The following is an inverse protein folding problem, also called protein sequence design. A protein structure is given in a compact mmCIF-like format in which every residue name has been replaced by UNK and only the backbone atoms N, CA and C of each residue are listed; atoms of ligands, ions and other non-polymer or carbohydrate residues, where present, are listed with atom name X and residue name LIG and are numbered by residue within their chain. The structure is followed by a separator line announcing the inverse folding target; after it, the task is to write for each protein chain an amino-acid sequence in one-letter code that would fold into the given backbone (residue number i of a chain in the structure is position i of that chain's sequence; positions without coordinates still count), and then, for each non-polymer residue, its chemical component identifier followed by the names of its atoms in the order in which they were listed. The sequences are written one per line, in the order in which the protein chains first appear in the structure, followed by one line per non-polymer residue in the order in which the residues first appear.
data_IF_914172800570
#
_entry.id   IF_914172800570
#
_cell.length_a   1.000
_cell.length_b   1.000
_cell.length_c   1.000
_cell.angle_alpha   90.00
_cell.angle_beta   90.00
_cell.angle_gamma   90.00
#
_symmetry.space_group_name_H-M   'P 1'
#
loop_
_entity.id
_entity.type
_entity.pdbx_description
1 polymer ?
#
# COMPACT_ATOMS: atom_id res chain seq x y z
N UNK A 1 10.97 -13.85 5.50
CA UNK A 1 11.03 -13.88 4.18
C UNK A 1 9.25 -13.92 4.31
N UNK A 2 8.55 -13.49 3.26
CA UNK A 2 6.72 -13.59 2.96
C UNK A 2 6.31 -14.98 2.90
N UNK A 3 5.92 -15.58 3.77
CA UNK A 3 4.99 -16.77 3.36
C UNK A 3 3.62 -16.58 3.98
N UNK A 4 3.10 -15.19 4.50
CA UNK A 4 1.90 -15.01 4.83
C UNK A 4 1.50 -14.18 4.17
N UNK A 5 0.91 -13.89 2.75
CA UNK A 5 0.27 -12.44 2.03
C UNK A 5 -0.88 -12.05 2.46
N UNK A 6 -1.70 -11.27 2.87
CA UNK A 6 -3.02 -10.70 3.07
C UNK A 6 -3.32 -10.42 1.68
N UNK A 7 -3.87 -10.87 0.55
CA UNK A 7 -4.56 -9.42 -0.02
C UNK A 7 -5.90 -9.05 -0.13
N UNK A 8 -6.10 -7.64 0.24
CA UNK A 8 -7.48 -7.30 0.40
C UNK A 8 -8.07 -6.48 -0.68
N UNK A 9 -9.21 -6.58 -1.14
CA UNK A 9 -9.65 -5.71 -2.03
C UNK A 9 -11.47 -5.78 -1.52
N UNK A 10 -11.47 -4.33 -2.26
CA UNK A 10 -13.00 -3.58 -2.09
C UNK A 10 -14.10 -3.61 -3.80
N UNK A 11 -13.23 -5.09 -4.06
CA UNK A 11 -13.80 -4.67 -5.80
C UNK A 11 -13.49 -3.92 -6.80
N UNK A 12 -14.02 -4.24 -7.96
CA UNK A 12 -13.80 -2.87 -8.93
C UNK A 12 -12.56 -2.99 -9.71
N UNK A 13 -12.02 -2.07 -10.30
CA UNK A 13 -10.68 -2.75 -10.69
C UNK A 13 -9.30 -2.67 -9.49
N UNK A 14 -9.80 -2.57 -8.12
CA UNK A 14 -9.01 -2.35 -7.22
C UNK A 14 -8.43 -4.15 -6.87
N UNK A 15 -9.29 -5.08 -7.15
CA UNK A 15 -8.88 -6.77 -6.99
C UNK A 15 -8.44 -7.00 -7.75
N UNK A 16 -8.14 -7.02 -8.98
CA UNK A 16 -7.05 -6.68 -10.76
C UNK A 16 -5.31 -6.75 -10.00
N UNK A 17 -5.80 -5.00 -9.29
CA UNK A 17 -4.03 -4.93 -8.78
C UNK A 17 -3.58 -5.50 -7.83
N UNK A 18 -4.76 -4.94 -6.25
CA UNK A 18 -4.33 -5.90 -5.10
C UNK A 18 -4.07 -7.13 -5.48
N UNK A 19 -5.10 -8.47 -6.12
CA UNK A 19 -4.25 -9.70 -6.22
C UNK A 19 -3.57 -10.03 -7.16
N UNK A 20 -3.12 -9.14 -8.10
CA UNK A 20 -2.02 -9.15 -9.13
C UNK A 20 -0.46 -8.87 -8.50
N UNK A 21 -0.27 -8.02 -7.33
CA UNK A 21 0.76 -7.73 -6.43
C UNK A 21 0.76 -8.70 -5.59
N UNK A 22 0.05 -9.44 -5.08
CA UNK A 22 0.07 -10.32 -4.24
C UNK A 22 0.65 -11.95 -4.81
N UNK A 23 -0.31 -12.00 -5.57
CA UNK A 23 0.58 -13.44 -6.68
C UNK A 23 2.32 -13.05 -6.96
N UNK A 24 2.54 -11.62 -7.33
CA UNK A 24 3.75 -11.47 -7.77
C UNK A 24 4.53 -11.48 -6.39
N UNK A 25 4.38 -11.00 -5.20
CA UNK A 25 5.24 -11.62 -4.22
C UNK A 25 4.92 -13.12 -3.72
N UNK A 26 3.67 -13.11 -3.81
CA UNK A 26 3.56 -14.69 -3.33
C UNK A 26 5.05 -15.81 -4.22
N UNK A 27 5.16 -15.79 -5.69
CA UNK A 27 5.79 -16.37 -5.99
C UNK A 27 7.59 -16.07 -6.05
N UNK A 28 7.45 -14.72 -5.92
CA UNK A 28 9.07 -14.43 -5.63
C UNK A 28 9.72 -14.96 -3.77
N UNK A 29 8.61 -15.41 -3.27
CA UNK A 29 9.12 -16.11 -2.14
C UNK A 29 8.32 -17.15 -1.73
N UNK A 30 7.61 -17.81 -2.63
CA UNK A 30 7.15 -19.26 -2.06
C UNK A 30 6.37 -18.52 -1.27
N UNK A 31 5.59 -17.65 -0.96
CA UNK A 31 3.96 -17.94 -0.48
C UNK A 31 3.19 -18.06 -0.41
N UNK A 32 2.33 -18.35 0.39
CA UNK A 32 0.96 -18.76 0.19
C UNK A 32 0.01 -16.97 0.25
N UNK A 33 -1.11 -16.87 -0.48
CA UNK A 33 -2.41 -15.54 -0.58
C UNK A 33 -3.32 -16.12 0.22
N UNK A 34 -3.62 -15.20 1.44
CA UNK A 34 -5.27 -15.22 2.27
C UNK A 34 -5.67 -14.62 1.22
N UNK A 35 -6.65 -14.29 0.58
CA UNK A 35 -7.37 -13.39 -0.11
C UNK A 35 -8.85 -13.08 0.50
N UNK A 36 -8.90 -11.47 0.45
CA UNK A 36 -9.87 -10.79 1.62
C UNK A 36 -10.92 -9.96 0.48
N UNK A 37 -12.15 -10.21 0.44
CA UNK A 37 -12.95 -9.46 0.18
C UNK A 37 -13.58 -8.60 0.99
N UNK A 38 -13.13 -7.16 1.13
CA UNK A 38 -14.12 -6.15 2.32
C UNK A 38 -15.14 -5.54 1.83
N UNK A 39 -16.02 -5.68 1.79
CA UNK A 39 -17.49 -4.95 1.20
C UNK A 39 -17.15 -3.62 2.01
N UNK A 40 -16.92 -2.26 0.97
CA UNK A 40 -17.20 -0.77 1.96
C UNK A 40 -18.28 -0.26 0.76
N UNK A 41 -19.15 -0.34 1.52
CA UNK A 41 -20.33 0.59 0.91
C UNK A 41 -19.90 2.13 0.66
N UNK A 42 -20.84 2.90 -0.27
CA UNK A 42 -20.49 4.46 -0.16
C UNK A 42 -21.00 5.65 0.96
N UNK A 43 -21.54 4.49 1.71
CA UNK A 43 -21.99 5.27 3.20
C UNK A 43 -20.97 5.39 3.69
N UNK A 44 -19.99 4.11 3.72
CA UNK A 44 -19.04 3.84 4.88
C UNK A 44 -18.06 5.11 4.53
N UNK A 45 -18.05 6.00 3.57
CA UNK A 45 -17.22 7.33 2.78
C UNK A 45 -17.82 8.10 3.19
N UNK A 46 -19.20 8.19 3.20
CA UNK A 46 -20.07 9.21 3.72
C UNK A 46 -20.55 9.40 5.03
N UNK A 47 -20.16 8.78 5.73
CA UNK A 47 -20.15 9.22 7.29
C UNK A 47 -19.42 10.59 7.56
N UNK A 48 -19.95 11.67 6.69
CA UNK A 48 -18.83 12.45 6.86
C UNK A 48 -20.17 14.15 5.82
N UNK A 49 -21.21 14.06 6.48
CA UNK A 49 -22.07 15.58 6.74
C UNK A 49 -22.96 15.77 5.47
N UNK A 50 -23.52 14.97 4.72
CA UNK A 50 -24.75 15.29 3.87
C UNK A 50 -25.85 14.17 4.49
N UNK A 51 -26.90 15.29 5.17
CA UNK A 51 -27.96 14.40 5.50
C UNK A 51 -28.98 14.36 4.30
N UNK A 52 -29.35 13.02 3.92
CA UNK A 52 -29.78 12.93 2.87
C UNK A 52 -31.17 12.75 3.32
N UNK A 53 -32.43 13.06 1.97
CA UNK A 53 -34.12 12.65 2.72
C UNK A 53 -34.44 11.28 3.05
N UNK A 54 -35.08 10.87 3.83
CA UNK A 54 -35.63 9.72 3.61
C UNK A 54 -36.22 8.86 3.01
N UNK A 55 -37.16 9.81 1.70
CA UNK A 55 -37.29 9.31 0.39
C UNK A 55 -36.34 8.65 -0.44
N UNK A 56 -35.34 8.90 -0.54
CA UNK A 56 -34.05 8.72 -1.32
C UNK A 56 -33.52 7.46 -0.68
N UNK A 57 -33.63 6.89 0.48
CA UNK A 57 -32.88 6.09 1.54
C UNK A 57 -33.38 4.16 0.46
N UNK A 58 -34.36 4.27 0.28
CA UNK A 58 -34.43 2.83 -0.15
C UNK A 58 -34.05 2.89 -1.48
N UNK A 59 -34.53 3.52 -2.03
CA UNK A 59 -33.21 3.59 -3.48
C UNK A 59 -31.63 3.64 -3.43
N UNK A 60 -31.15 4.37 -2.41
CA UNK A 60 -29.32 4.50 -2.62
C UNK A 60 -29.02 3.04 -1.96
N UNK A 61 -30.00 2.41 -0.98
CA UNK A 61 -29.68 1.01 -0.51
C UNK A 61 -29.78 0.24 -1.40
N UNK A 62 -30.86 0.09 -2.53
CA UNK A 62 -30.68 -0.63 -3.34
C UNK A 62 -29.41 -0.61 -4.47
N UNK A 63 -29.05 0.25 -5.07
CA UNK A 63 -27.93 0.87 -5.92
C UNK A 63 -26.95 0.34 -4.97
N UNK A 64 -26.44 0.77 -3.88
CA UNK A 64 -25.64 0.21 -2.94
C UNK A 64 -25.48 -1.06 -2.77
N UNK A 65 -26.44 -1.87 -2.04
CA UNK A 65 -26.24 -3.33 -2.77
C UNK A 65 -26.36 -4.23 -4.18
N UNK A 66 -26.20 -3.74 -4.91
CA UNK A 66 -26.72 -4.22 -6.13
C UNK A 66 -24.71 -4.03 -6.65
N UNK A 67 -24.65 -2.96 -6.39
CA UNK A 67 -23.20 -2.92 -6.51
C UNK A 67 -22.32 -2.93 -5.94
N UNK A 68 -22.17 -3.37 -4.43
CA UNK A 68 -21.46 -4.17 -3.71
C UNK A 68 -21.93 -5.70 -4.27
N UNK A 69 -22.52 -6.12 -4.26
CA UNK A 69 -22.47 -7.51 -5.36
C UNK A 69 -21.98 -7.52 -6.26
N UNK A 70 -21.84 -6.69 -7.22
CA UNK A 70 -21.42 -6.65 -8.66
C UNK A 70 -19.45 -6.68 -8.33
N UNK A 71 -19.16 -6.15 -6.86
CA UNK A 71 -17.76 -5.88 -6.68
C UNK A 71 -17.51 -6.91 -5.90
N UNK A 72 -18.05 -8.01 -5.11
CA UNK A 72 -17.66 -9.08 -4.54
C UNK A 72 -17.57 -10.20 -5.63
N UNK A 73 -18.55 -10.00 -6.67
CA UNK A 73 -18.73 -11.07 -8.09
C UNK A 73 -17.15 -10.76 -8.62
N UNK A 74 -16.68 -9.41 -8.79
CA UNK A 74 -15.40 -9.29 -9.45
C UNK A 74 -14.32 -9.94 -8.91
N UNK A 75 -14.41 -9.26 -7.31
CA UNK A 75 -13.06 -10.02 -6.43
C UNK A 75 -13.32 -11.24 -6.56
N UNK A 76 -14.12 -11.67 -6.51
CA UNK A 76 -14.01 -13.82 -6.98
C UNK A 76 -13.90 -14.08 -8.21
N UNK A 77 -14.44 -13.24 -9.04
CA UNK A 77 -13.93 -13.82 -10.54
C UNK A 77 -11.96 -13.55 -10.35
N UNK A 78 -11.43 -12.37 -10.26
CA UNK A 78 -10.01 -11.83 -10.37
C UNK A 78 -9.77 -13.19 -9.30
N UNK A 79 -9.91 -13.83 -8.24
CA UNK A 79 -9.59 -14.47 -7.18
C UNK A 79 -9.14 -15.56 -8.00
N UNK A 80 -10.03 -16.34 -8.94
CA UNK A 80 -10.06 -17.80 -9.24
C UNK A 80 -8.78 -17.60 -10.39
N UNK A 81 -8.76 -16.35 -11.20
CA UNK A 81 -7.79 -16.15 -12.30
C UNK A 81 -6.68 -15.72 -11.72
N UNK A 82 -6.23 -15.36 -10.85
CA UNK A 82 -4.93 -15.10 -10.04
C UNK A 82 -4.41 -15.37 -8.91
N UNK A 83 -5.34 -15.60 -7.89
CA UNK A 83 -4.57 -16.40 -6.76
C UNK A 83 -5.16 -17.38 -6.51
N UNK A 84 -6.03 -18.34 -7.37
CA UNK A 84 -6.99 -19.75 -6.79
C UNK A 84 -5.38 -20.50 -7.42
N UNK A 85 -4.38 -20.24 -8.46
CA UNK A 85 -3.33 -20.92 -8.82
C UNK A 85 -2.15 -20.94 -7.64
N UNK A 86 -2.06 -20.13 -7.25
CA UNK A 86 -1.22 -20.13 -5.80
C UNK A 86 -1.18 -21.21 -4.80
N UNK A 87 -0.55 -22.28 -4.35
CA UNK A 87 -0.55 -23.24 -3.71
C UNK A 87 -0.82 -22.49 -2.02
N UNK A 88 -1.73 -23.45 -1.94
CA UNK A 88 -2.21 -22.92 -0.65
C UNK A 88 -3.12 -21.53 -0.21
N UNK A 89 -3.36 -21.16 -1.31
CA UNK A 89 -4.39 -19.69 -1.69
C UNK A 89 -5.85 -20.06 -0.57
N UNK A 90 -6.10 -18.69 -0.19
CA UNK A 90 -7.49 -19.05 0.59
C UNK A 90 -8.24 -17.64 0.14
N UNK A 91 -9.73 -17.82 -0.01
CA UNK A 91 -10.32 -16.78 -0.17
C UNK A 91 -11.83 -16.63 0.82
N UNK A 92 -11.54 -15.50 1.32
CA UNK A 92 -12.51 -14.69 2.61
C UNK A 92 -13.63 -13.52 2.03
N UNK A 93 -14.88 -14.11 1.64
CA UNK A 93 -15.74 -13.28 1.09
C UNK A 93 -16.68 -12.92 1.72
N UNK A 94 -16.90 -13.38 3.24
CA UNK A 94 -17.94 -12.97 4.00
C UNK A 94 -18.79 -11.67 3.39
N UNK A 95 -19.80 -12.09 3.39
CA UNK A 95 -20.93 -10.65 3.24
C UNK A 95 -21.17 -9.87 4.37
N UNK A 96 -20.57 -9.85 5.50
CA UNK A 96 -20.15 -9.05 6.53
C UNK A 96 -18.78 -9.19 7.10
N UNK A 97 -17.90 -9.59 6.08
CA UNK A 97 -16.46 -9.04 6.40
C UNK A 97 -16.61 -7.20 6.42
N UNK A 98 -15.58 -7.01 8.13
CA UNK A 98 -15.69 -5.65 8.50
C UNK A 98 -13.62 -5.46 8.43
N UNK A 99 -13.86 -4.17 8.95
CA UNK A 99 -12.35 -3.90 9.11
C UNK A 99 -12.22 -4.49 10.09
N UNK A 100 -12.47 -4.92 11.27
CA UNK A 100 -12.15 -5.99 12.09
C UNK A 100 -11.50 -7.31 11.39
N UNK A 101 -12.49 -7.95 10.56
CA UNK A 101 -11.69 -8.89 9.93
C UNK A 101 -10.50 -8.75 9.25
N UNK A 102 -10.45 -7.40 8.14
CA UNK A 102 -9.40 -7.43 8.09
C UNK A 102 -8.63 -6.67 9.00
N UNK A 103 -8.01 -6.85 10.19
CA UNK A 103 -7.37 -6.19 11.28
C UNK A 103 -6.83 -7.85 11.85
N UNK A 104 -8.16 -8.85 12.11
CA UNK A 104 -7.61 -9.68 12.95
C UNK A 104 -6.79 -10.61 11.86
N UNK A 105 -7.09 -11.21 10.25
CA UNK A 105 -6.10 -11.37 9.26
C UNK A 105 -4.90 -10.55 8.99
N UNK A 106 -4.95 -9.44 9.31
CA UNK A 106 -3.57 -8.50 8.90
C UNK A 106 -2.59 -9.12 10.11
N UNK A 107 -3.13 -8.85 11.45
CA UNK A 107 -2.47 -9.05 12.58
C UNK A 107 -1.50 -10.18 12.38
N UNK A 108 -2.07 -11.67 11.75
CA UNK A 108 -1.32 -12.80 11.36
C UNK A 108 -1.16 -12.69 10.54
N UNK A 109 -0.86 -12.01 9.19
CA UNK A 109 -0.11 -12.17 8.21
C UNK A 109 1.72 -11.89 8.25
N UNK A 110 1.95 -11.70 6.83
CA UNK A 110 3.47 -11.16 6.84
C UNK A 110 3.35 -9.91 6.65
N UNK A 111 2.65 -9.28 5.46
CA UNK A 111 2.12 -8.27 4.46
C UNK A 111 1.24 -8.28 4.23
N UNK A 112 0.30 -7.05 3.90
CA UNK A 112 -0.79 -6.66 3.35
C UNK A 112 -0.46 -6.13 2.51
N UNK A 113 -1.64 -6.67 1.16
CA UNK A 113 -1.71 -5.78 0.01
C UNK A 113 -2.96 -5.49 -0.54
N UNK A 114 -2.45 -3.77 -0.75
CA UNK A 114 -3.95 -3.12 -1.07
C UNK A 114 -3.83 -2.55 -2.49
N UNK A 115 -4.92 -2.33 -3.21
CA UNK A 115 -5.14 -1.48 -4.10
C UNK A 115 -4.66 0.39 -3.69
N UNK A 116 -4.18 1.17 -5.14
CA UNK A 116 -4.28 2.61 -4.88
C UNK A 116 -5.47 3.29 -3.84
N UNK A 117 -5.39 4.15 -2.84
CA UNK A 117 -7.01 4.27 -2.65
C UNK A 117 -6.77 5.93 -3.31
N UNK A 118 -7.73 6.89 -3.48
CA UNK A 118 -8.74 7.58 -3.73
C UNK A 118 -9.62 8.20 -3.46
N UNK A 119 -10.27 9.04 -3.59
CA UNK A 119 -11.70 9.93 -3.81
C UNK A 119 -12.54 9.18 -4.83
N UNK A 120 -12.08 8.42 -5.83
CA UNK A 120 -12.98 7.61 -6.62
C UNK A 120 -13.44 6.69 -6.05
N UNK A 121 -14.67 6.46 -6.16
CA UNK A 121 -15.40 5.21 -5.60
C UNK A 121 -14.26 3.92 -6.05
N UNK A 122 -14.00 3.79 -6.85
CA UNK A 122 -13.29 2.40 -7.77
C UNK A 122 -12.00 2.31 -7.16
N UNK A 123 -11.60 3.32 -6.02
CA UNK A 123 -10.46 3.09 -5.52
C UNK A 123 -10.73 2.32 -3.84
N UNK A 124 -9.47 1.97 -3.17
CA UNK A 124 -9.99 1.57 -1.85
C UNK A 124 -10.04 2.50 -0.64
N UNK A 125 -10.98 2.48 -0.45
CA UNK A 125 -11.17 3.36 0.62
C UNK A 125 -10.36 4.09 2.18
N UNK A 126 -10.32 5.15 2.20
CA UNK A 126 -9.00 5.35 3.42
C UNK A 126 -9.35 5.20 4.31
N UNK A 127 -10.67 4.27 5.42
CA UNK A 127 -10.00 3.75 6.35
C UNK A 127 -9.53 2.47 6.01
N UNK A 128 -9.74 1.51 4.92
CA UNK A 128 -9.17 0.69 4.92
C UNK A 128 -7.96 0.40 4.86
N UNK A 129 -7.41 1.45 4.21
CA UNK A 129 -5.56 1.54 4.40
C UNK A 129 -5.40 2.23 6.00
N UNK A 130 -6.11 2.84 6.50
CA UNK A 130 -5.99 3.54 7.79
C UNK A 130 -5.75 2.11 8.63
N UNK A 131 -6.51 1.60 8.72
CA UNK A 131 -6.80 -0.34 9.09
C UNK A 131 -5.90 -0.86 9.02
N UNK A 132 -4.86 -0.83 7.88
CA UNK A 132 -3.89 -1.64 7.28
C UNK A 132 -2.80 -0.92 7.98
N UNK A 133 -2.29 0.03 8.20
CA UNK A 133 -1.04 0.36 8.43
C UNK A 133 -1.02 1.01 9.89
N UNK A 134 -2.05 1.00 10.77
CA UNK A 134 -2.19 1.67 11.94
C UNK A 134 -2.46 -0.02 12.66
N UNK A 135 -3.15 -0.62 12.55
CA UNK A 135 -4.47 -1.44 13.57
C UNK A 135 -3.55 -2.73 13.24
N UNK A 136 -3.34 -3.36 11.92
CA UNK A 136 -2.50 -4.44 11.81
C UNK A 136 -0.73 -4.61 11.81
N UNK A 137 0.04 -3.77 12.31
CA UNK A 137 0.88 -3.77 12.65
C UNK A 137 2.04 -4.39 11.69
N UNK A 138 1.65 -4.70 10.64
CA UNK A 138 2.66 -4.93 9.32
C UNK A 138 2.43 -3.66 8.48
N UNK A 139 3.60 -4.46 7.70
CA UNK A 139 4.05 -3.55 6.12
C UNK A 139 2.83 -3.74 5.05
N UNK A 140 2.76 -2.08 4.75
CA UNK A 140 1.24 -2.44 3.68
C UNK A 140 1.92 -2.22 1.84
N UNK A 141 2.06 -2.94 1.56
CA UNK A 141 2.49 -2.77 -0.10
C UNK A 141 1.23 -2.07 -1.15
N UNK A 142 0.96 -0.95 -1.55
CA UNK A 142 -0.13 -0.18 -1.92
C UNK A 142 0.23 -0.65 -3.70
N UNK A 143 -0.85 -1.53 -4.27
CA UNK A 143 -0.63 -1.71 -5.64
C UNK A 143 -0.59 -0.57 -6.81
N UNK A 144 -0.12 0.04 -7.42
CA UNK A 144 -0.80 0.59 -8.67
C UNK A 144 -1.48 0.37 -9.27
N UNK A 145 -1.81 0.77 -10.63
CA UNK A 145 -3.13 0.40 -11.88
C UNK A 145 -2.04 -1.07 -12.62
N UNK A 146 -0.90 -0.61 -12.22
CA UNK A 146 -0.18 -1.74 -13.29
C UNK A 146 0.84 -2.22 -11.91
N UNK A 147 0.53 -3.23 -11.83
CA UNK A 147 2.19 -3.77 -10.88
C UNK A 147 3.23 -4.49 -11.13
N UNK A 148 3.10 -4.45 -12.21
CA UNK A 148 4.31 -4.76 -12.60
C UNK A 148 4.23 -6.56 -12.97
N UNK A 149 5.55 -6.84 -13.18
CA UNK A 149 5.59 -8.61 -12.66
C UNK A 149 7.03 -8.73 -12.47
N UNK A 150 7.72 -10.18 -12.08
CA UNK A 150 8.72 -10.35 -11.49
C UNK A 150 9.47 -10.36 -10.57
N UNK A 151 10.65 -10.04 -10.50
CA UNK A 151 11.57 -9.89 -8.98
C UNK A 151 11.69 -8.04 -9.04
N UNK A 152 12.08 -7.53 -7.98
CA UNK A 152 11.69 -6.05 -7.55
C UNK A 152 13.84 -5.75 -7.66
N UNK A 153 14.36 -5.41 -8.69
CA UNK A 153 15.49 -5.49 -8.93
C UNK A 153 15.74 -3.77 -8.45
N UNK A 154 15.01 -2.85 -8.79
CA UNK A 154 15.28 -1.93 -8.72
C UNK A 154 14.43 -0.39 -7.17
N UNK A 155 15.46 -0.91 -6.10
CA UNK A 155 14.42 -0.79 -5.08
C UNK A 155 15.02 0.75 -4.89
N UNK A 156 13.96 2.28 -4.05
CA UNK A 156 14.24 2.94 -3.32
C UNK A 156 13.80 3.25 -1.98
N UNK A 157 14.73 3.57 -1.21
CA UNK A 157 14.01 3.50 0.23
C UNK A 157 14.27 5.44 0.19
N UNK A 158 13.11 5.58 0.75
CA UNK A 158 12.78 7.03 0.93
C UNK A 158 12.98 6.89 2.03
N UNK A 159 14.40 7.61 2.95
CA UNK A 159 14.51 7.65 4.05
C UNK A 159 14.62 9.52 4.76
N UNK A 160 13.80 9.58 6.05
CA UNK A 160 14.27 10.47 6.87
C UNK A 160 14.37 10.62 8.42
N UNK A 161 14.99 9.24 8.59
CA UNK A 161 15.77 9.18 10.01
C UNK A 161 14.30 8.31 11.22
N UNK A 162 13.49 8.89 10.64
CA UNK A 162 11.94 8.68 11.18
C UNK A 162 11.83 6.90 11.50
N UNK A 163 11.23 6.87 13.13
CA UNK A 163 10.79 4.82 13.07
C UNK A 163 9.92 4.56 12.38
N UNK A 164 9.16 4.94 11.63
CA UNK A 164 8.20 4.68 10.45
C UNK A 164 8.78 4.35 9.10
N UNK A 165 9.95 4.72 8.91
CA UNK A 165 11.59 4.70 7.47
C UNK A 165 12.07 3.50 8.51
N UNK A 166 12.71 3.45 9.83
CA UNK A 166 12.96 1.55 10.16
C UNK A 166 12.26 1.34 10.14
N UNK A 167 11.23 1.06 10.19
CA UNK A 167 10.37 -0.23 10.25
C UNK A 167 9.83 -0.23 8.85
N UNK A 168 9.88 0.34 8.45
CA UNK A 168 9.53 0.19 6.34
C UNK A 168 10.56 -0.48 6.23
N UNK A 169 11.55 0.28 5.89
CA UNK A 169 13.40 -0.50 5.80
C UNK A 169 13.19 -2.42 6.47
N UNK A 170 12.90 -2.13 7.78
CA UNK A 170 13.30 -3.90 8.26
C UNK A 170 12.20 -4.96 7.74
N UNK A 171 10.87 -4.19 7.25
CA UNK A 171 9.91 -5.20 6.59
C UNK A 171 10.56 -5.19 5.05
N UNK A 172 11.35 -4.54 4.15
CA UNK A 172 11.74 -4.08 2.93
C UNK A 172 12.67 -5.64 3.29
N UNK A 173 13.73 -5.55 4.25
CA UNK A 173 14.67 -6.54 3.69
C UNK A 173 14.83 -7.70 2.91
N UNK A 174 13.85 -8.82 3.12
CA UNK A 174 13.66 -9.48 1.74
C UNK A 174 13.90 -9.28 0.03
N UNK A 175 12.88 -7.98 -0.18
CA UNK A 175 12.79 -8.07 -1.41
C UNK A 175 14.70 -6.71 -1.31
N UNK A 176 14.92 -5.92 -0.29
CA UNK A 176 16.17 -5.43 -0.65
C UNK A 176 17.47 -6.41 -0.71
N UNK A 177 17.23 -7.97 -0.08
CA UNK A 177 17.95 -9.16 -0.34
C UNK A 177 17.94 -9.56 -2.09
N UNK A 178 17.07 -9.17 -2.86
CA UNK A 178 17.04 -9.91 -3.70
C UNK A 178 17.35 -8.62 -4.64
N UNK A 179 17.46 -7.50 -4.67
CA UNK A 179 17.07 -6.24 -5.55
C UNK A 179 18.96 -6.60 -5.89
N UNK A 180 18.71 -5.80 -7.42
CA UNK A 180 20.05 -6.17 -7.73
C UNK A 180 20.88 -4.17 -7.67
N UNK A 181 20.01 -3.24 -7.44
CA UNK A 181 20.05 -2.00 -7.20
C UNK A 181 19.53 -1.37 -5.69
N UNK A 182 20.01 -0.67 -4.91
CA UNK A 182 19.31 -0.31 -3.73
C UNK A 182 19.88 1.21 -3.51
N UNK A 183 19.04 2.52 -3.79
CA UNK A 183 18.88 3.60 -3.39
C UNK A 183 18.34 4.43 -1.84
N UNK A 184 19.23 4.51 -1.19
CA UNK A 184 18.98 5.24 0.34
C UNK A 184 18.58 6.72 -0.49
N UNK A 185 17.16 7.27 -0.33
CA UNK A 185 17.46 8.43 -0.94
C UNK A 185 16.83 9.33 0.02
N UNK A 186 17.09 10.50 0.18
CA UNK A 186 16.80 11.80 1.08
C UNK A 186 16.21 12.81 0.35
N UNK A 187 15.05 13.40 0.91
CA UNK A 187 14.08 13.83 0.13
C UNK A 187 14.04 15.43 1.16
N UNK A 188 14.67 16.83 0.49
CA UNK A 188 14.49 17.87 1.32
C UNK A 188 15.15 17.91 2.91
N UNK A 189 15.91 17.09 3.04
CA UNK A 189 17.04 17.50 4.25
C UNK A 189 18.34 16.80 3.54
N UNK A 190 19.92 16.37 4.61
CA UNK A 190 21.07 15.70 4.00
C UNK A 190 21.15 14.88 4.54
N UNK A 191 21.92 13.81 4.22
CA UNK A 191 22.28 12.52 4.41
C UNK A 191 22.23 12.14 5.27
N UNK A 192 23.37 13.22 6.42
CA UNK A 192 23.70 13.36 7.49
C UNK A 192 22.65 13.66 8.32
N UNK A 193 22.03 14.46 8.46
CA UNK A 193 21.31 14.82 8.97
C UNK A 193 20.06 13.70 9.75
N UNK A 194 20.06 12.89 8.87
CA UNK A 194 18.81 11.72 8.75
C UNK A 194 19.82 10.83 9.32
N UNK A 195 20.95 10.58 9.26
CA UNK A 195 21.72 9.38 9.48
C UNK A 195 21.98 8.86 8.41
N UNK A 196 21.64 8.67 7.47
CA UNK A 196 21.89 7.31 6.00
C UNK A 196 22.80 7.35 6.46
N UNK A 197 23.99 7.53 6.29
CA UNK A 197 25.29 6.73 6.64
C UNK A 197 25.29 5.08 7.23
N UNK A 198 24.81 5.88 8.93
CA UNK A 198 23.94 4.82 9.76
C UNK A 198 22.98 3.31 8.98
N UNK A 199 22.49 3.83 8.07
CA UNK A 199 21.23 2.80 7.42
C UNK A 199 22.10 2.39 6.31
N UNK A 200 22.90 3.20 5.74
CA UNK A 200 23.74 2.10 4.56
C UNK A 200 24.78 1.11 5.02
N UNK A 201 25.15 1.45 6.20
CA UNK A 201 26.33 0.66 7.24
C UNK A 201 25.43 -0.51 7.60
N UNK A 202 24.45 -0.14 8.32
CA UNK A 202 23.44 -1.46 9.18
C UNK A 202 23.18 -2.49 7.63
N UNK A 203 22.58 -2.09 6.48
CA UNK A 203 22.44 -2.52 5.61
C UNK A 203 23.51 -3.39 5.06
N UNK A 204 25.13 -3.07 4.61
CA UNK A 204 25.93 -3.34 4.25
C UNK A 204 26.50 -4.94 4.94
N UNK A 205 25.89 -4.58 7.03
CA UNK A 205 26.23 -5.78 7.32
C UNK A 205 25.10 -6.82 7.41
N UNK A 206 24.19 -6.76 6.22
CA UNK A 206 22.86 -7.62 6.01
C UNK A 206 23.71 -8.19 4.48
N UNK A 207 25.04 -7.60 3.97
CA UNK A 207 25.38 -7.90 2.78
C UNK A 207 24.91 -7.29 1.52
N UNK A 208 23.88 -6.48 1.72
CA UNK A 208 23.26 -5.34 0.75
C UNK A 208 23.99 -3.98 0.30
N UNK A 209 24.84 -3.97 -0.89
CA UNK A 209 25.44 -2.55 -1.34
C UNK A 209 24.05 -1.71 -1.25
N UNK A 210 23.85 -0.25 -1.09
CA UNK A 210 23.40 0.95 -1.42
C UNK A 210 24.28 2.11 -1.76
N UNK A 211 23.57 2.74 -2.53
CA UNK A 211 24.07 3.85 -3.22
C UNK A 211 22.92 4.89 -2.04
N UNK A 212 23.85 5.92 -1.45
CA UNK A 212 22.80 7.23 -0.64
C UNK A 212 22.74 8.20 -1.79
N UNK A 213 21.33 8.72 -2.27
CA UNK A 213 21.42 9.88 -2.79
C UNK A 213 20.31 11.43 -2.20
N UNK A 214 20.79 11.90 -2.87
CA UNK A 214 19.78 13.20 -2.30
C UNK A 214 18.92 14.03 -2.98
N UNK A 215 17.78 14.54 -2.86
CA UNK A 215 17.32 15.89 -3.49
C UNK A 215 16.68 16.51 -2.86
N UNK A 216 17.17 18.28 -2.96
CA UNK A 216 16.27 19.31 -2.27
C UNK A 216 15.53 19.80 -3.17
N UNK A 217 14.30 20.36 -2.90
CA UNK A 217 13.39 20.78 -3.81
C UNK A 217 13.07 22.04 -3.47
N UNK A 218 14.20 22.60 -2.37
CA UNK A 218 13.72 23.78 -1.77
C UNK A 218 12.65 24.33 -0.76
N UNK A 219 12.29 25.15 -0.58
CA UNK A 219 11.19 25.78 0.24
C UNK A 219 9.93 25.36 -0.17
N UNK A 220 9.63 24.21 -0.69
CA UNK A 220 8.29 23.88 -1.27
C UNK A 220 7.05 23.41 -0.14
N UNK A 221 6.02 22.93 -0.58
CA UNK A 221 4.87 22.47 -0.24
C UNK A 221 5.29 21.16 0.11
N UNK A 222 4.00 20.68 0.95
CA UNK A 222 4.81 18.57 1.46
C UNK A 222 3.94 17.87 -0.23
N UNK A 223 3.39 18.26 -0.95
CA UNK A 223 2.87 18.01 -2.52
C UNK A 223 3.75 17.80 -2.81
N UNK A 224 4.57 19.16 -3.15
CA UNK A 224 5.87 18.82 -4.18
C UNK A 224 6.74 18.34 -3.99
N UNK A 225 7.08 18.41 -2.89
CA UNK A 225 8.01 17.34 -2.14
C UNK A 225 7.49 16.29 -2.60
N UNK A 226 6.30 15.31 -2.30
CA UNK A 226 5.97 13.96 -2.45
C UNK A 226 5.96 13.85 -4.31
N UNK A 227 6.24 15.06 -4.79
CA UNK A 227 5.84 15.07 -6.65
C UNK A 227 7.83 14.76 -7.12
N UNK A 228 8.22 15.50 -6.23
CA UNK A 228 9.63 15.03 -6.45
C UNK A 228 10.21 14.04 -6.08
N UNK A 229 9.44 12.97 -4.94
CA UNK A 229 10.10 11.75 -4.45
C UNK A 229 9.42 10.84 -5.92
N UNK A 230 8.19 10.87 -6.22
CA UNK A 230 7.70 10.40 -7.32
C UNK A 230 8.29 10.09 -8.36
N UNK A 231 9.01 11.88 -8.97
CA UNK A 231 9.86 12.25 -10.68
C UNK A 231 11.17 11.16 -10.27
N UNK A 232 11.99 11.29 -9.22
CA UNK A 232 13.10 10.57 -9.14
C UNK A 232 12.46 9.18 -9.02
N UNK A 233 11.78 8.86 -8.37
CA UNK A 233 11.71 6.91 -8.30
C UNK A 233 11.04 6.75 -9.89
N UNK A 234 10.79 7.17 -10.65
CA UNK A 234 10.54 7.17 -11.78
C UNK A 234 11.62 7.36 -13.06
N UNK A 235 12.26 8.47 -12.68
CA UNK A 235 13.04 8.73 -13.49
C UNK A 235 14.86 7.85 -13.14
N UNK A 236 14.73 7.08 -12.22
CA UNK A 236 16.15 5.94 -11.87
C UNK A 236 15.03 4.25 -12.21
N UNK A 237 13.59 4.30 -12.90
CA UNK A 237 13.20 3.13 -13.25
C UNK A 237 13.03 2.24 -12.16
N UNK A 238 12.98 2.74 -10.96
CA UNK A 238 12.77 1.80 -9.95
C UNK A 238 11.26 1.12 -10.09
N UNK A 239 11.44 -0.13 -9.53
CA UNK A 239 10.39 -0.90 -9.67
C UNK A 239 9.38 -1.22 -7.92
N UNK A 240 9.82 -0.26 -7.02
CA UNK A 240 9.64 -0.72 -5.60
C UNK A 240 9.88 0.58 -4.66
N UNK A 241 9.05 1.48 -4.13
CA UNK A 241 9.27 2.54 -3.48
C UNK A 241 9.03 1.91 -2.04
N UNK A 242 9.96 1.90 -1.03
CA UNK A 242 9.91 1.87 0.29
C UNK A 242 10.09 3.21 1.05
N UNK A 243 8.96 3.44 2.03
CA UNK A 243 9.43 4.95 2.80
C UNK A 243 8.38 4.26 4.04
N UNK A 244 8.32 5.47 4.67
CA UNK A 244 7.89 4.96 6.39
C UNK A 244 6.36 5.95 6.04
N UNK A 245 5.15 5.19 6.57
CA UNK A 245 4.14 5.49 6.77
C UNK A 245 3.93 7.39 7.85
N UNK A 246 2.70 7.32 7.93
CA UNK A 246 1.80 8.31 8.76
C UNK A 246 2.80 7.99 10.09
N UNK A 247 2.59 9.38 11.23
CA UNK A 247 2.44 9.15 12.51
C UNK A 247 1.18 9.35 13.07
N UNK A 248 0.46 8.65 14.20
CA UNK A 248 -0.85 8.85 14.47
C UNK A 248 -1.47 10.08 14.40
N UNK A 249 -2.86 9.71 13.79
CA UNK A 249 -3.83 11.42 13.59
C UNK A 249 -3.64 11.96 12.11
N UNK A 250 -2.87 11.72 10.96
CA UNK A 250 -2.74 12.13 9.73
C UNK A 250 -3.48 11.54 8.63
N UNK A 251 -3.96 10.68 8.51
CA UNK A 251 -4.85 9.78 7.69
C UNK A 251 -6.22 10.50 7.59
N UNK A 252 -6.95 11.14 8.37
CA UNK A 252 -8.61 11.42 8.06
C UNK A 252 -8.30 12.53 7.20
N UNK A 253 -7.14 13.55 7.36
CA UNK A 253 -7.01 14.82 6.72
C UNK A 253 -6.20 14.42 5.47
N UNK A 254 -5.69 13.09 4.87
CA UNK A 254 -5.01 12.89 3.67
C UNK A 254 -6.06 13.50 2.54
N UNK A 255 -7.37 12.87 2.24
CA UNK A 255 -8.25 13.20 1.36
C UNK A 255 -8.37 14.87 1.21
N UNK A 256 -7.94 15.66 1.84
CA UNK A 256 -8.04 17.32 2.05
C UNK A 256 -6.85 17.97 2.08
N UNK A 257 -5.58 17.36 2.78
CA UNK A 257 -4.45 18.32 2.98
C UNK A 257 -3.09 17.38 2.98
N UNK A 258 -2.93 17.84 1.44
CA UNK A 258 -1.38 18.65 0.59
C UNK A 258 -0.19 17.66 1.26
N UNK A 259 0.35 16.43 2.22
CA UNK A 259 1.15 16.32 2.58
C UNK A 259 2.29 15.22 1.50
N UNK A 260 3.83 15.29 1.81
CA UNK A 260 4.39 14.55 1.25
C UNK A 260 3.52 12.82 0.80
N UNK A 261 3.62 12.24 1.69
CA UNK A 261 2.97 11.00 2.15
C UNK A 261 1.67 10.75 1.46
N UNK A 262 0.77 11.80 1.83
CA UNK A 262 -0.44 11.54 0.68
C UNK A 262 -1.03 11.67 -0.70
N UNK A 263 0.90 12.83 -1.25
CA UNK A 263 0.67 12.55 -2.72
C UNK A 263 1.81 11.35 -3.20
N UNK A 264 2.41 10.99 -2.53
CA UNK A 264 2.73 9.56 -2.77
C UNK A 264 1.97 8.46 -2.87
N UNK A 265 1.21 8.32 -2.10
CA UNK A 265 0.17 7.11 -2.19
C UNK A 265 -0.76 7.14 -3.05
N UNK A 266 -1.66 7.97 -3.22
CA UNK A 266 -2.72 8.51 -4.60
C UNK A 266 -2.05 8.56 -5.92
N UNK A 267 -0.72 8.44 -6.10
CA UNK A 267 0.13 8.69 -7.29
C UNK A 267 1.28 7.42 -8.00
N UNK A 268 1.99 7.35 -6.67
CA UNK A 268 2.80 6.14 -6.90
C UNK A 268 2.49 5.10 -7.99
N UNK A 269 3.31 5.28 -9.38
CA UNK A 269 3.26 3.95 -10.44
C UNK A 269 4.06 2.91 -10.38
N UNK A 270 4.77 2.47 -9.17
CA UNK A 270 5.05 1.18 -8.73
C UNK A 270 4.92 1.24 -7.48
N UNK A 271 4.68 -0.54 -7.10
CA UNK A 271 4.49 -0.69 -5.63
C UNK A 271 4.80 0.15 -4.70
N UNK A 272 4.68 0.45 -3.73
CA UNK A 272 4.61 1.18 -2.71
C UNK A 272 4.73 0.42 -1.39
N UNK A 273 5.55 0.11 -0.71
CA UNK A 273 5.44 -0.33 0.71
C UNK A 273 5.88 0.79 1.49
N UNK A 274 4.66 0.60 2.94
CA UNK A 274 4.95 1.07 3.40
C UNK A 274 5.02 0.70 4.97
N UNK A 275 5.32 1.20 5.93
CA UNK A 275 4.77 0.46 7.24
C UNK A 275 5.32 1.88 8.82
N UNK A 276 4.35 1.41 9.69
CA UNK A 276 3.39 2.45 10.63
C UNK A 276 5.11 2.06 12.29
#
# INVERSE_FOLDING_TARGET
MYKSILAVSEGGPDAAMSFKLAARVAGLFDGCVDALHLPVGPAGGMVGGLAMSGEAMPLIMNIDDERLEARAKESERIYSELIAPVKGATFTAAKTATLDTLVAMGRCSDIIVLGRPGADPENVAPATVEAAIHECARAVMIAPPNPGSGSFDNVIVAWNGSFQAARAVEYSLPFLAKASSITILVVGSTPDDVGAAYLARNLGRHGLKTEVDAIDPGAVSGRARGRALLDYTHGKGSDLLVMGAYGRGQVLSFLGMGGATGKVISSCRVPLLMAH
#
